data_IF_056173292466
#
_entry.id   IF_056173292466
#
_cell.length_a   1.000
_cell.length_b   1.000
_cell.length_c   1.000
_cell.angle_alpha   90.00
_cell.angle_beta   90.00
_cell.angle_gamma   90.00
#
_symmetry.space_group_name_H-M   'P 1'
#
loop_
_entity.id
_entity.type
_entity.pdbx_description
1 polymer ?
#
# COMPACT_ATOMS: atom_id res chain seq x y z
N UNK A 1 0.85 -33.10 -15.21
CA UNK A 1 1.02 -32.01 -14.88
C UNK A 1 0.45 -30.66 -15.57
N UNK A 2 -0.94 -30.43 -14.48
CA UNK A 2 -1.76 -28.86 -14.92
C UNK A 2 -0.87 -27.56 -14.65
N UNK A 3 -0.47 -27.16 -16.07
CA UNK A 3 0.21 -25.87 -16.60
C UNK A 3 -0.12 -24.72 -15.42
N UNK A 4 0.25 -24.33 -14.64
CA UNK A 4 -0.50 -23.38 -13.95
C UNK A 4 -0.02 -21.82 -14.59
N UNK A 5 -1.15 -21.71 -15.54
CA UNK A 5 -1.01 -20.20 -16.04
C UNK A 5 -1.48 -19.25 -15.20
N UNK A 6 -0.07 -18.98 -15.50
CA UNK A 6 0.86 -17.22 -15.06
C UNK A 6 0.07 -16.61 -15.98
N UNK A 7 -1.09 -16.06 -15.35
CA UNK A 7 -2.14 -14.74 -15.68
C UNK A 7 -0.83 -13.65 -15.40
N UNK A 8 -0.64 -13.08 -16.95
CA UNK A 8 0.43 -12.21 -17.05
C UNK A 8 0.24 -11.25 -15.85
N UNK A 9 1.25 -11.02 -14.91
CA UNK A 9 1.25 -10.75 -14.03
C UNK A 9 0.71 -9.01 -13.77
N UNK A 10 -0.06 -8.90 -12.89
CA UNK A 10 -0.30 -7.07 -12.84
C UNK A 10 0.78 -6.54 -12.87
N UNK A 11 1.72 -6.14 -14.10
CA UNK A 11 2.74 -5.17 -14.00
C UNK A 11 2.64 -4.11 -13.81
N UNK A 12 2.99 -3.58 -12.32
CA UNK A 12 3.24 -1.89 -12.24
C UNK A 12 3.91 -1.53 -12.82
N UNK A 13 4.10 -0.06 -13.16
CA UNK A 13 4.95 0.71 -13.54
C UNK A 13 5.85 1.26 -12.73
N UNK A 14 7.48 1.62 -12.97
CA UNK A 14 8.21 1.96 -12.18
C UNK A 14 7.47 2.71 -11.11
N UNK A 15 6.28 3.87 -11.40
CA UNK A 15 5.87 5.07 -10.41
C UNK A 15 4.48 3.82 -9.59
N UNK A 16 4.30 3.20 -10.26
CA UNK A 16 3.01 2.23 -9.62
C UNK A 16 3.68 1.37 -8.13
N UNK A 17 5.20 0.99 -8.56
CA UNK A 17 5.67 0.22 -7.74
C UNK A 17 6.59 1.01 -6.46
N UNK A 18 6.72 2.35 -6.68
CA UNK A 18 7.74 3.30 -6.07
C UNK A 18 6.53 3.88 -5.28
N UNK A 19 4.88 3.79 -5.72
CA UNK A 19 3.96 3.67 -4.67
C UNK A 19 2.95 2.92 -3.69
N UNK A 20 3.61 1.80 -4.35
CA UNK A 20 3.13 0.47 -3.32
C UNK A 20 4.42 0.60 -2.28
N UNK A 21 5.87 0.61 -2.50
CA UNK A 21 6.86 1.04 -1.51
C UNK A 21 6.59 2.07 -0.70
N UNK A 22 6.19 2.96 -0.84
CA UNK A 22 6.03 4.00 0.04
C UNK A 22 4.69 3.68 0.62
N UNK A 23 3.86 3.64 0.90
CA UNK A 23 2.67 2.73 1.28
C UNK A 23 2.82 1.47 2.29
N UNK A 24 3.34 0.75 1.89
CA UNK A 24 4.77 -0.26 2.39
C UNK A 24 4.97 0.52 4.02
N UNK A 25 6.67 1.48 3.44
CA UNK A 25 7.25 1.66 4.61
C UNK A 25 6.27 2.75 5.37
N UNK A 26 5.58 3.47 4.88
CA UNK A 26 4.52 3.85 6.06
C UNK A 26 4.04 3.47 6.38
N UNK A 27 3.47 2.27 6.65
CA UNK A 27 2.60 1.21 7.36
C UNK A 27 3.22 0.61 8.00
N UNK A 28 4.94 0.33 7.98
CA UNK A 28 5.78 -0.71 8.53
C UNK A 28 6.11 0.76 9.65
N UNK A 29 6.14 2.18 9.36
CA UNK A 29 6.40 2.91 10.57
C UNK A 29 5.20 3.41 11.26
N UNK A 30 4.10 3.10 11.07
CA UNK A 30 2.76 3.45 11.88
C UNK A 30 2.64 2.20 12.56
N UNK A 31 3.15 1.00 12.29
CA UNK A 31 2.74 -0.34 13.19
C UNK A 31 4.15 -0.32 14.42
N UNK A 32 5.61 0.75 13.83
CA UNK A 32 5.93 0.59 14.81
C UNK A 32 5.78 1.52 15.90
N UNK A 33 5.39 2.77 15.31
CA UNK A 33 5.13 3.85 16.71
C UNK A 33 3.86 2.99 17.30
N UNK A 34 3.13 2.69 17.04
CA UNK A 34 1.85 1.75 17.65
C UNK A 34 2.22 0.84 18.22
N UNK A 35 3.57 -0.33 18.06
CA UNK A 35 3.56 -1.36 18.83
C UNK A 35 4.36 -0.89 20.50
N UNK A 36 4.70 0.21 20.34
CA UNK A 36 5.38 0.44 21.37
C UNK A 36 5.01 0.07 22.90
N UNK A 37 5.36 -0.75 23.23
CA UNK A 37 4.75 -1.02 24.97
C UNK A 37 4.86 0.05 26.17
N UNK A 38 3.86 0.58 26.80
CA UNK A 38 3.43 1.42 27.90
C UNK A 38 4.41 0.95 29.15
N UNK A 39 5.30 0.95 29.09
CA UNK A 39 6.23 0.27 30.34
C UNK A 39 5.79 1.23 31.76
N UNK A 40 5.38 2.75 31.50
CA UNK A 40 5.16 2.98 33.17
C UNK A 40 4.45 4.53 32.63
N UNK A 41 3.55 4.50 31.74
CA UNK A 41 2.74 5.81 31.71
C UNK A 41 1.82 5.66 30.21
N UNK A 42 0.90 7.10 29.97
CA UNK A 42 0.42 6.82 29.12
C UNK A 42 0.83 7.35 28.55
N UNK A 43 1.72 6.65 26.66
CA UNK A 43 2.08 6.95 25.88
C UNK A 43 0.92 7.04 24.73
N UNK A 44 0.66 8.44 24.57
CA UNK A 44 -0.18 9.35 23.24
C UNK A 44 0.49 9.16 22.02
N UNK A 45 -0.68 8.68 21.26
CA UNK A 45 0.30 8.86 19.93
C UNK A 45 -0.71 10.19 19.33
N UNK A 46 -0.14 11.08 18.31
CA UNK A 46 -0.53 12.45 17.89
C UNK A 46 -2.00 11.54 17.06
N UNK A 47 -2.93 12.19 17.28
CA UNK A 47 -4.01 11.75 16.34
C UNK A 47 -4.57 12.47 15.15
N UNK A 48 -3.26 13.75 14.98
CA UNK A 48 -3.36 14.30 13.67
C UNK A 48 -2.60 13.94 12.71
N UNK A 49 -1.31 13.22 14.11
CA UNK A 49 0.11 12.58 13.08
C UNK A 49 -0.39 11.38 12.68
N UNK A 50 -0.99 10.58 13.24
CA UNK A 50 -2.01 9.03 12.55
C UNK A 50 -2.57 9.39 11.46
N UNK A 51 -3.88 10.64 11.52
CA UNK A 51 -4.67 11.19 10.54
C UNK A 51 -3.78 11.08 9.15
N UNK A 52 -2.88 11.85 9.16
CA UNK A 52 -2.38 12.29 8.15
C UNK A 52 -1.30 11.34 7.36
N UNK A 53 -0.26 10.07 8.37
CA UNK A 53 -0.02 9.12 7.66
C UNK A 53 -0.83 8.37 6.72
N UNK A 54 -2.03 7.79 7.47
CA UNK A 54 -3.41 6.94 7.18
C UNK A 54 -3.76 7.52 6.01
N UNK A 55 -3.94 8.77 6.09
CA UNK A 55 -4.27 9.65 4.66
C UNK A 55 -3.35 9.66 3.33
N UNK A 56 -2.05 9.41 3.39
CA UNK A 56 -0.86 9.24 2.97
C UNK A 56 -0.98 8.08 2.56
N UNK A 57 -0.96 7.11 3.46
CA UNK A 57 -1.24 5.32 2.53
C UNK A 57 -2.02 5.51 2.23
N UNK A 58 -3.86 5.84 1.87
CA UNK A 58 -4.47 5.76 1.37
C UNK A 58 -4.25 6.27 -0.16
N UNK A 59 -3.67 7.57 0.13
CA UNK A 59 -3.32 8.46 -1.58
C UNK A 59 -2.32 7.38 -2.19
N UNK A 60 -1.29 6.79 -1.60
CA UNK A 60 -0.52 5.58 -2.55
C UNK A 60 -1.23 4.89 -3.20
N UNK A 61 -1.84 4.24 -2.13
CA UNK A 61 -2.67 2.58 -2.67
C UNK A 61 -3.95 3.00 -3.59
N UNK A 62 -4.16 4.11 -3.74
CA UNK A 62 -5.55 4.41 -4.25
C UNK A 62 -4.82 4.67 -5.96
N UNK A 63 -3.55 5.27 -5.82
CA UNK A 63 -2.71 5.62 -7.21
C UNK A 63 -2.19 3.82 -7.71
N UNK A 64 -1.96 3.21 -6.82
CA UNK A 64 -1.94 1.47 -7.28
C UNK A 64 -2.69 0.76 -7.34
N UNK A 65 -4.34 1.25 -7.30
CA UNK A 65 -5.80 0.27 -7.78
C UNK A 65 -6.18 0.63 -9.01
N UNK A 66 -5.95 2.43 -9.30
CA UNK A 66 -6.32 2.86 -10.20
C UNK A 66 -5.65 2.32 -11.60
N UNK A 67 -4.05 2.49 -11.38
CA UNK A 67 -3.41 1.54 -12.67
C UNK A 67 -3.50 0.14 -12.72
N UNK A 68 -3.66 -0.77 -11.51
CA UNK A 68 -3.99 -2.08 -12.15
C UNK A 68 -5.63 -1.98 -12.67
N UNK A 69 -5.84 -1.34 -12.27
CA UNK A 69 -7.67 -1.23 -12.76
C UNK A 69 -7.70 -0.88 -14.36
N UNK A 70 -6.91 0.06 -14.69
CA UNK A 70 -6.49 0.50 -15.89
C UNK A 70 -5.91 -0.56 -17.00
N UNK A 71 -5.29 -1.51 -16.14
CA UNK A 71 -4.25 -2.38 -17.02
C UNK A 71 -5.46 -3.54 -16.97
N UNK A 72 -6.27 -3.91 -16.03
CA UNK A 72 -7.43 -4.70 -16.52
C UNK A 72 -8.50 -4.57 -17.43
N UNK A 73 -8.61 -3.30 -18.16
CA UNK A 73 -9.17 -2.38 -19.13
C UNK A 73 -9.00 -2.58 -20.25
N UNK A 74 -7.54 -3.07 -20.56
CA UNK A 74 -6.98 -2.91 -22.20
C UNK A 74 -6.30 -4.20 -22.14
N UNK A 75 -6.98 -5.50 -21.52
CA UNK A 75 -6.76 -7.12 -22.35
C UNK A 75 -8.18 -6.53 -22.43
N UNK A 76 -8.77 -6.65 -23.35
CA UNK A 76 -9.85 -6.80 -24.17
C UNK A 76 -9.48 -7.96 -25.30
N UNK A 77 -9.78 -8.64 -25.66
CA UNK A 77 -9.52 -10.31 -26.29
C UNK A 77 -9.82 -9.95 -27.51
N UNK A 78 -8.41 -10.49 -28.32
CA UNK A 78 -8.75 -10.77 -29.60
C UNK A 78 -9.28 -12.01 -30.15
#
# INVERSE_FOLDING_TARGET
MKSINFKQGCILSELGESRLLRAALASEFLAEVLSVPTVNGSRTVSAEGAAALVACIAEQLDGVVKETSTIKGEMRDE
#
